data_IF_978143916654
#
_entry.id   IF_978143916654
#
_cell.length_a   1.000
_cell.length_b   1.000
_cell.length_c   1.000
_cell.angle_alpha   90.00
_cell.angle_beta   90.00
_cell.angle_gamma   90.00
#
_symmetry.space_group_name_H-M   'P 1'
#
loop_
_entity.id
_entity.type
_entity.pdbx_description
1 polymer ?
#
# COMPACT_ATOMS: atom_id res chain seq x y z
N UNK A 1 1.10 24.00 -1.71
CA UNK A 1 1.62 25.33 -1.11
C UNK A 1 2.43 26.06 -2.04
N UNK A 2 1.66 26.77 -2.80
CA UNK A 2 2.11 28.12 -3.72
C UNK A 2 0.79 29.20 -2.75
N UNK A 3 0.10 28.93 -1.98
CA UNK A 3 -0.96 29.95 -1.43
C UNK A 3 -0.40 29.73 0.38
N UNK A 4 -0.94 28.39 0.84
CA UNK A 4 -0.60 27.63 2.24
C UNK A 4 0.54 27.33 2.79
N UNK A 5 1.27 27.71 3.73
CA UNK A 5 2.65 27.44 4.18
C UNK A 5 3.70 28.22 3.36
N UNK A 6 3.40 28.45 1.85
CA UNK A 6 4.45 29.49 0.96
C UNK A 6 5.94 29.72 1.54
N UNK A 7 6.00 30.25 2.82
CA UNK A 7 7.36 30.32 3.56
C UNK A 7 7.98 29.79 4.64
N UNK A 8 7.52 28.17 4.80
CA UNK A 8 7.68 27.28 5.45
C UNK A 8 9.04 26.68 5.40
N UNK A 9 10.28 26.83 6.37
CA UNK A 9 11.42 26.07 5.98
C UNK A 9 11.40 24.69 5.34
N UNK A 10 10.48 23.76 5.87
CA UNK A 10 9.94 22.23 5.04
C UNK A 10 10.41 22.64 3.81
N UNK A 11 9.34 23.21 3.60
CA UNK A 11 8.70 23.04 2.11
C UNK A 11 9.88 23.65 1.06
N UNK A 12 10.78 24.41 1.60
CA UNK A 12 11.61 24.79 0.26
C UNK A 12 12.26 23.77 -0.71
N UNK A 13 12.42 22.61 -0.26
CA UNK A 13 12.58 21.54 -1.63
C UNK A 13 11.65 21.61 -2.55
N UNK A 14 10.35 21.37 -1.85
CA UNK A 14 9.07 21.09 -2.71
C UNK A 14 9.08 22.12 -3.89
N UNK A 15 9.18 23.85 -3.29
CA UNK A 15 9.22 24.80 -4.32
C UNK A 15 10.27 24.89 -5.10
N UNK A 16 11.35 24.37 -5.01
CA UNK A 16 12.91 24.00 -5.64
C UNK A 16 12.29 23.82 -6.73
N UNK A 17 12.08 22.44 -6.50
CA UNK A 17 11.71 21.09 -7.79
C UNK A 17 10.26 21.88 -8.61
N UNK A 18 9.52 22.57 -7.55
CA UNK A 18 8.28 23.03 -8.82
C UNK A 18 8.84 24.16 -9.69
N UNK A 19 10.11 24.78 -9.23
CA UNK A 19 10.76 26.17 -10.13
C UNK A 19 11.37 25.70 -11.23
N UNK A 20 12.90 24.36 -11.05
CA UNK A 20 13.28 23.80 -11.93
C UNK A 20 12.78 22.95 -12.72
N UNK A 21 12.02 22.41 -12.43
CA UNK A 21 11.55 21.41 -13.01
C UNK A 21 12.26 19.63 -12.60
N UNK A 22 13.41 20.29 -11.15
CA UNK A 22 14.22 18.77 -11.25
C UNK A 22 13.24 18.01 -10.02
N UNK A 23 12.95 16.74 -10.30
CA UNK A 23 12.07 16.09 -9.29
C UNK A 23 12.65 16.17 -7.60
N UNK A 24 11.75 15.96 -7.15
CA UNK A 24 12.16 15.58 -5.50
C UNK A 24 12.64 14.10 -5.63
N UNK A 25 13.93 13.38 -4.80
CA UNK A 25 14.09 12.44 -4.84
C UNK A 25 13.56 11.93 -3.18
N UNK A 26 12.58 10.79 -3.33
CA UNK A 26 12.32 10.03 -2.29
C UNK A 26 12.32 8.84 -2.05
N UNK A 27 12.34 8.51 -0.75
CA UNK A 27 13.55 7.86 0.01
C UNK A 27 12.06 6.85 0.32
N UNK A 28 12.24 5.83 -1.24
CA UNK A 28 10.82 4.42 -0.86
C UNK A 28 10.96 3.69 0.43
N UNK A 29 10.20 3.35 1.35
CA UNK A 29 9.83 2.74 2.66
C UNK A 29 9.55 1.20 2.03
N UNK A 30 8.84 1.04 1.49
CA UNK A 30 8.64 -0.33 0.95
C UNK A 30 8.32 -0.54 -0.59
N UNK A 31 9.91 -1.12 -0.10
CA UNK A 31 10.69 -1.29 -1.99
C UNK A 31 10.94 -2.75 -1.86
N UNK A 32 10.04 -3.49 -2.57
CA UNK A 32 10.00 -4.77 -2.92
C UNK A 32 11.16 -5.40 -3.62
N UNK A 33 11.75 -6.25 -3.49
CA UNK A 33 12.74 -6.79 -4.63
C UNK A 33 11.87 -6.59 -6.12
N UNK A 34 12.81 -6.06 -7.56
CA UNK A 34 12.86 -5.84 -8.70
C UNK A 34 11.85 -7.45 -9.42
N UNK A 35 12.29 -8.85 -8.77
CA UNK A 35 11.78 -9.69 -9.64
C UNK A 35 10.18 -10.36 -9.17
N UNK A 36 9.82 -9.20 -7.77
CA UNK A 36 8.31 -9.62 -7.48
C UNK A 36 7.48 -8.22 -8.35
N UNK A 37 6.60 -9.07 -9.01
CA UNK A 37 5.67 -7.76 -9.61
C UNK A 37 4.19 -8.01 -8.64
N UNK A 38 3.90 -6.30 -7.98
CA UNK A 38 3.04 -6.23 -7.38
C UNK A 38 2.57 -5.16 -7.45
N UNK A 39 1.04 -5.94 -7.57
CA UNK A 39 -0.06 -5.38 -8.65
C UNK A 39 -1.41 -4.24 -7.26
N UNK A 40 -1.50 -3.41 -7.59
CA UNK A 40 -2.28 -2.42 -6.34
C UNK A 40 -3.52 -2.58 -6.52
N UNK A 41 -3.72 -2.91 -8.04
CA UNK A 41 -5.30 -2.63 -8.41
C UNK A 41 -5.55 -4.07 -8.34
N UNK A 42 -5.88 -5.12 -8.56
CA UNK A 42 -6.19 -6.11 -7.67
C UNK A 42 -6.40 -6.42 -6.50
N UNK A 43 -5.51 -5.56 -5.36
CA UNK A 43 -5.61 -6.03 -4.00
C UNK A 43 -7.18 -5.29 -3.26
N UNK A 44 -7.29 -3.69 -3.96
CA UNK A 44 -7.96 -2.99 -3.63
C UNK A 44 -9.20 -3.67 -4.50
N UNK A 45 -9.12 -4.13 -5.59
CA UNK A 45 -10.20 -4.66 -6.08
C UNK A 45 -10.77 -5.60 -5.37
N UNK A 46 -10.29 -6.65 -4.79
CA UNK A 46 -10.50 -8.01 -3.93
C UNK A 46 -10.67 -7.23 -2.46
N UNK A 47 -10.53 -6.36 -1.89
CA UNK A 47 -11.18 -5.41 -0.52
C UNK A 47 -9.73 -6.03 0.33
N UNK A 48 -9.08 -5.63 -0.34
CA UNK A 48 -7.56 -5.57 0.50
C UNK A 48 -7.67 -4.10 1.24
N UNK A 49 -7.75 -3.94 2.64
CA UNK A 49 -7.68 -2.08 2.60
C UNK A 49 -6.29 -1.68 2.60
N UNK A 50 -5.96 -0.27 2.70
CA UNK A 50 -4.38 0.00 2.72
C UNK A 50 -3.73 -0.13 3.94
N UNK A 51 -4.33 -0.20 5.03
CA UNK A 51 -4.18 -0.53 6.54
C UNK A 51 -3.43 -1.98 6.96
N UNK A 52 -4.09 -3.22 5.90
CA UNK A 52 -3.11 -4.25 6.22
C UNK A 52 -2.13 -4.22 5.82
N UNK A 53 -1.43 -3.49 4.76
CA UNK A 53 -0.46 -3.53 4.29
C UNK A 53 0.35 -2.14 4.94
N UNK A 54 0.10 -1.42 4.92
CA UNK A 54 0.72 0.02 5.56
C UNK A 54 0.15 0.40 6.49
N UNK A 55 -0.25 -0.29 7.38
CA UNK A 55 -0.81 0.05 8.79
C UNK A 55 -1.67 1.53 9.19
N UNK A 56 -1.66 2.24 10.16
CA UNK A 56 -2.12 3.32 10.39
C UNK A 56 -1.39 4.73 10.06
N UNK A 57 -1.20 4.92 8.30
CA UNK A 57 -0.43 6.10 8.09
C UNK A 57 -1.09 7.69 8.15
N UNK A 58 -2.71 7.24 8.44
CA UNK A 58 -3.45 8.77 9.26
C UNK A 58 -2.82 8.94 10.49
N UNK A 59 -2.40 8.15 10.75
CA UNK A 59 -1.49 8.12 12.63
C UNK A 59 0.08 8.16 12.38
N UNK A 60 0.61 8.71 10.89
CA UNK A 60 2.28 8.36 11.05
C UNK A 60 2.59 9.69 10.41
N UNK A 61 3.52 10.52 10.95
CA UNK A 61 4.35 11.94 11.29
C UNK A 61 5.27 11.52 10.09
N UNK A 62 5.63 10.36 10.05
CA UNK A 62 6.47 9.64 8.90
C UNK A 62 6.33 8.46 8.29
N UNK A 63 6.08 8.11 6.98
CA UNK A 63 5.79 6.67 6.54
C UNK A 63 6.84 5.75 7.57
N UNK A 64 6.30 4.62 8.16
CA UNK A 64 7.20 3.51 8.66
C UNK A 64 6.72 1.86 7.75
N UNK A 65 7.60 1.29 7.92
CA UNK A 65 7.08 -0.08 7.53
C UNK A 65 6.78 -1.13 8.97
N UNK A 66 5.57 -1.08 8.43
CA UNK A 66 4.94 -1.66 9.95
C UNK A 66 4.54 -3.57 9.73
N UNK A 67 4.30 -3.86 8.39
CA UNK A 67 4.39 -5.31 7.63
C UNK A 67 6.24 -5.51 6.82
N UNK A 68 6.11 -7.14 7.15
CA UNK A 68 7.84 -7.28 6.76
C UNK A 68 8.04 -7.13 5.50
N UNK A 69 6.55 -7.30 4.63
CA UNK A 69 6.67 -7.88 3.18
C UNK A 69 7.47 -8.83 2.58
N UNK A 70 7.98 -9.57 3.54
CA UNK A 70 8.29 -11.06 2.99
C UNK A 70 7.36 -11.65 2.07
N UNK A 71 8.26 -12.38 1.68
CA UNK A 71 7.41 -13.78 0.86
C UNK A 71 6.80 -14.46 1.48
N UNK A 72 7.17 -14.84 3.00
CA UNK A 72 5.77 -15.50 3.62
C UNK A 72 4.80 -14.52 4.23
N UNK A 73 4.85 -13.59 4.86
CA UNK A 73 4.07 -12.58 5.08
C UNK A 73 2.93 -12.59 3.87
N UNK A 74 3.69 -12.52 2.73
CA UNK A 74 2.26 -12.47 1.44
C UNK A 74 1.94 -13.95 1.07
N UNK A 75 2.46 -14.83 1.44
CA UNK A 75 1.59 -16.25 1.29
C UNK A 75 0.53 -16.33 2.54
N UNK A 76 1.53 -16.03 3.86
CA UNK A 76 0.29 -15.88 4.78
C UNK A 76 -1.34 -15.61 4.41
N UNK A 77 -1.22 -14.25 3.91
CA UNK A 77 -2.47 -13.57 3.84
C UNK A 77 -2.62 -14.38 2.22
N UNK A 78 -2.17 -14.40 1.30
CA UNK A 78 -2.78 -15.31 0.30
C UNK A 78 -2.82 -16.82 0.18
N UNK A 79 -2.41 -17.43 2.00
CA UNK A 79 -3.51 -18.49 1.66
C UNK A 79 -5.03 -18.53 2.71
N UNK A 80 -4.93 -17.33 3.29
CA UNK A 80 -5.96 -17.23 4.52
C UNK A 80 -6.53 -15.48 4.02
N UNK A 81 -7.24 -15.13 3.04
CA UNK A 81 -7.48 -13.90 2.97
C UNK A 81 -8.15 -12.98 3.56
N UNK A 82 -9.80 -13.91 3.95
CA UNK A 82 -10.21 -13.56 4.66
C UNK A 82 -10.55 -12.74 5.63
N UNK A 83 -9.74 -12.81 6.60
CA UNK A 83 -9.35 -11.85 7.86
C UNK A 83 -9.18 -10.43 6.83
N UNK A 84 -8.63 -10.39 6.22
CA UNK A 84 -7.79 -9.28 5.76
C UNK A 84 -8.73 -8.09 4.92
N UNK A 85 -10.19 -9.13 4.45
CA UNK A 85 -11.09 -8.65 3.35
C UNK A 85 -11.92 -7.26 4.20
N UNK A 86 -12.34 -6.22 3.49
CA UNK A 86 -13.01 -5.02 3.98
C UNK A 86 -14.01 -4.95 2.77
N UNK A 87 -15.35 -4.21 3.23
CA UNK A 87 -16.07 -3.83 2.24
C UNK A 87 -15.55 -3.20 1.20
N UNK A 88 -16.34 -3.51 0.02
CA UNK A 88 -15.65 -2.68 -1.28
C UNK A 88 -15.09 -1.16 -1.10
N UNK A 89 -16.47 -0.52 -0.33
CA UNK A 89 -16.90 0.74 -0.59
C UNK A 89 -15.76 1.16 1.28
N UNK A 90 -15.45 0.37 1.88
CA UNK A 90 -14.45 0.66 2.80
C UNK A 90 -13.05 0.63 3.18
N UNK A 91 -12.30 0.16 1.68
CA UNK A 91 -10.97 -0.36 1.66
C UNK A 91 -10.57 1.00 1.84
N UNK A 92 -10.56 2.30 1.71
CA UNK A 92 -10.03 3.04 1.93
C UNK A 92 -9.66 3.81 3.66
N UNK A 93 -11.01 3.18 4.08
CA UNK A 93 -10.95 3.44 5.80
C UNK A 93 -9.43 3.08 6.26
N UNK A 94 -8.91 3.87 6.87
CA UNK A 94 -7.93 3.87 7.64
C UNK A 94 -8.16 2.91 8.99
N UNK A 95 -9.59 3.72 9.58
CA UNK A 95 -10.10 3.02 10.73
C UNK A 95 -10.40 1.54 10.78
N UNK A 96 -11.36 0.79 11.97
CA UNK A 96 -11.74 -0.14 11.79
C UNK A 96 -12.80 -0.01 10.75
N UNK A 97 -13.06 -1.69 9.91
CA UNK A 97 -13.84 -1.45 8.62
C UNK A 97 -14.64 -2.93 9.36
N UNK A 98 -16.35 -2.89 8.70
CA UNK A 98 -16.43 -4.20 8.87
C UNK A 98 -15.92 -5.54 7.89
N UNK A 99 -15.23 -5.98 8.53
CA UNK A 99 -14.90 -7.83 7.77
C UNK A 99 -16.15 -7.73 6.80
N UNK A 100 -15.15 -8.46 5.58
CA UNK A 100 -16.80 -8.62 4.13
C UNK A 100 -16.08 -10.02 3.47
N UNK A 101 -16.45 -11.13 3.21
CA UNK A 101 -16.28 -12.67 2.84
C UNK A 101 -16.27 -11.70 1.33
N UNK A 102 -15.37 -12.21 0.20
CA UNK A 102 -15.19 -11.89 -1.24
C UNK A 102 -15.67 -13.25 -2.13
N UNK A 103 -16.92 -13.71 -2.23
CA UNK A 103 -16.94 -14.91 -3.15
C UNK A 103 -16.46 -14.72 -4.49
N UNK A 104 -15.28 -13.92 -4.93
CA UNK A 104 -14.87 -13.71 -6.06
C UNK A 104 -13.13 -13.74 -6.12
N UNK A 105 -13.19 -14.59 -4.46
CA UNK A 105 -11.71 -14.74 -4.70
C UNK A 105 -11.25 -16.09 -5.72
N UNK A 106 -9.57 -15.98 -5.83
CA UNK A 106 -9.55 -17.40 -6.40
C UNK A 106 -9.26 -17.90 -5.58
N UNK A 107 -9.13 -19.56 -5.89
CA UNK A 107 -8.57 -20.43 -5.47
C UNK A 107 -7.22 -20.28 -4.73
N UNK A 108 -7.05 -20.68 -3.36
CA UNK A 108 -5.77 -20.17 -2.52
C UNK A 108 -4.24 -20.87 -2.98
N UNK A 109 -4.98 -21.76 -3.95
CA UNK A 109 -3.53 -22.84 -4.95
C UNK A 109 -3.23 -21.83 -5.83
N UNK A 110 -4.11 -21.16 -6.35
CA UNK A 110 -3.91 -20.03 -7.44
C UNK A 110 -2.73 -19.11 -7.17
N UNK A 111 -3.57 -18.33 -5.63
CA UNK A 111 -2.79 -17.15 -5.40
C UNK A 111 -1.26 -17.55 -4.61
N UNK A 112 -0.60 -18.98 -4.34
CA UNK A 112 0.11 -19.00 -4.04
C UNK A 112 1.22 -19.15 -5.11
N UNK A 113 0.82 -19.51 -6.01
CA UNK A 113 1.43 -19.74 -7.81
C UNK A 113 2.54 -18.75 -7.70
N UNK A 114 3.93 -18.88 -7.84
CA UNK A 114 4.53 -18.45 -8.77
C UNK A 114 4.75 -17.57 -9.62
N UNK A 115 3.69 -17.55 -10.40
CA UNK A 115 3.57 -16.46 -11.47
C UNK A 115 2.60 -15.06 -11.09
N UNK A 116 1.75 -15.62 -10.10
CA UNK A 116 1.09 -14.59 -9.30
C UNK A 116 1.80 -13.40 -9.04
N UNK A 117 3.32 -13.56 -9.02
CA UNK A 117 4.12 -12.49 -8.05
C UNK A 117 6.22 -12.41 -8.74
N UNK A 118 5.89 -13.26 -9.05
CA UNK A 118 7.33 -13.78 -9.94
C UNK A 118 7.12 -13.49 -11.70
N UNK A 119 7.34 -13.11 -11.95
CA UNK A 119 6.97 -12.14 -14.38
C UNK A 119 8.44 -11.48 -14.58
#
# INVERSE_FOLDING_TARGET
>A
HSQLYGDAPMLAPLREAARTGKPLHWTRVHDLPDFVFFDHGIHIAKGVGCVECHGRVDHMPRIVRVASLEMQWCLACHRDPAPHLRAPDRVFDMGPAPRQENPHLLSTQRLTDCSTCHR
#
